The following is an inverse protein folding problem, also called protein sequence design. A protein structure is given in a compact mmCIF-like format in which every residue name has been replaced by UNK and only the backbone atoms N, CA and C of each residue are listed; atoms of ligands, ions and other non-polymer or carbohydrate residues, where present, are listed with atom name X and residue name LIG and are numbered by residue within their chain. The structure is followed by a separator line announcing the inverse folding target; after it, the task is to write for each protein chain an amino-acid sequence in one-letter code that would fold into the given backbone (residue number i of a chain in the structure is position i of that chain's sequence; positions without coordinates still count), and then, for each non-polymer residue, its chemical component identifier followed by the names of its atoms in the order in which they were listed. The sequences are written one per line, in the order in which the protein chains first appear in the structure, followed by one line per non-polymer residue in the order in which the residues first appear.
data_IF_147833428663
#
_entry.id   IF_147833428663
#
_cell.length_a   1.000
_cell.length_b   1.000
_cell.length_c   1.000
_cell.angle_alpha   90.00
_cell.angle_beta   90.00
_cell.angle_gamma   90.00
#
_symmetry.space_group_name_H-M   'P 1'
#
loop_
_entity.id
_entity.type
_entity.pdbx_description
1 polymer ?
#
# COMPACT_ATOMS: atom_id res chain seq x y z
N UNK A 1 -25.79 -3.55 -23.01
CA UNK A 1 -25.86 -3.94 -22.08
C UNK A 1 -24.48 -3.34 -21.16
N UNK A 2 -24.54 -2.56 -20.70
CA UNK A 2 -23.49 -2.23 -19.25
C UNK A 2 -23.15 -2.55 -18.71
N UNK A 3 -21.95 -2.99 -18.04
CA UNK A 3 -21.14 -3.80 -17.33
C UNK A 3 -20.30 -2.17 -15.70
N UNK A 4 -20.94 -2.94 -14.91
CA UNK A 4 -20.31 -2.03 -13.51
C UNK A 4 -19.20 -3.10 -12.84
N UNK A 5 -18.20 -2.46 -12.57
CA UNK A 5 -17.20 -2.92 -11.66
C UNK A 5 -16.78 -2.00 -10.12
N UNK A 6 -16.71 -2.19 -9.76
CA UNK A 6 -16.78 -1.80 -8.34
C UNK A 6 -15.10 -2.09 -7.65
N UNK A 7 -14.24 -1.35 -7.97
CA UNK A 7 -12.97 -1.94 -7.18
C UNK A 7 -12.50 -0.89 -5.52
N UNK A 8 -12.24 -1.92 -5.01
CA UNK A 8 -11.46 -1.28 -3.92
C UNK A 8 -10.66 -0.57 -4.16
N UNK A 9 -9.74 0.63 -2.34
CA UNK A 9 -8.69 1.08 -3.26
C UNK A 9 -7.33 0.46 -2.85
N UNK A 10 -7.75 -0.14 -0.99
CA UNK A 10 -6.77 -1.18 -0.24
C UNK A 10 -6.44 -2.18 -1.10
N UNK A 11 -5.25 -2.17 -1.50
CA UNK A 11 -4.50 -3.93 -1.87
C UNK A 11 -5.12 -4.57 -2.97
N UNK A 12 -5.82 -3.50 -3.98
CA UNK A 12 -6.67 -4.14 -4.72
C UNK A 12 -6.44 -3.35 -6.17
N UNK A 13 -6.00 -1.46 -5.91
CA UNK A 13 -5.61 -0.85 -6.43
C UNK A 13 -4.20 -0.32 -6.48
N UNK A 14 -4.08 -0.33 -5.58
CA UNK A 14 -2.52 -0.12 -4.33
C UNK A 14 -2.62 -0.95 -3.27
N UNK A 15 -0.80 -1.14 -3.59
CA UNK A 15 0.08 -1.91 -2.56
C UNK A 15 -0.07 -1.28 -0.80
N UNK A 16 -1.09 -0.86 -0.36
CA UNK A 16 -1.36 -0.44 0.86
C UNK A 16 -0.38 -1.07 2.44
N UNK A 17 0.08 -1.96 2.29
CA UNK A 17 0.57 -2.87 2.92
C UNK A 17 2.00 -2.36 3.05
N UNK A 18 2.45 -2.63 1.24
CA UNK A 18 4.01 -2.12 1.41
C UNK A 18 4.04 -0.66 1.35
N UNK A 19 2.97 0.37 1.15
CA UNK A 19 3.17 1.35 1.47
C UNK A 19 3.88 2.06 3.05
N UNK A 20 2.54 1.07 3.47
CA UNK A 20 2.70 0.88 5.17
C UNK A 20 4.11 0.67 5.98
N UNK A 21 4.46 -0.79 5.23
CA UNK A 21 6.19 -1.31 6.06
C UNK A 21 7.22 0.15 5.35
N UNK A 22 7.23 0.44 4.08
CA UNK A 22 8.06 1.66 4.12
C UNK A 22 8.02 2.79 4.96
N UNK A 23 6.69 3.46 5.17
CA UNK A 23 6.51 4.09 6.17
C UNK A 23 7.35 4.06 7.83
N UNK A 24 6.69 2.54 7.90
CA UNK A 24 6.97 2.44 9.46
C UNK A 24 8.41 2.39 9.55
N UNK A 25 9.54 2.04 8.53
CA UNK A 25 10.66 1.64 8.47
C UNK A 25 11.18 3.62 8.76
N UNK A 26 10.91 4.09 7.89
CA UNK A 26 11.31 5.43 7.76
C UNK A 26 10.97 6.18 9.01
N UNK A 27 9.51 5.98 9.36
CA UNK A 27 9.64 6.35 10.62
C UNK A 27 10.28 5.95 12.06
N UNK A 28 10.49 4.79 11.97
CA UNK A 28 11.39 3.75 12.98
C UNK A 28 12.81 4.70 13.52
N UNK A 29 13.57 5.42 11.94
CA UNK A 29 14.43 6.47 11.74
C UNK A 29 14.89 6.99 13.54
N UNK A 30 13.65 7.53 13.66
CA UNK A 30 13.59 8.61 14.84
C UNK A 30 13.89 8.19 15.91
N UNK A 31 14.85 7.02 16.30
CA UNK A 31 15.56 5.84 17.08
C UNK A 31 14.29 5.02 17.73
N UNK A 32 13.25 4.21 16.98
CA UNK A 32 12.51 3.47 17.68
C UNK A 32 13.06 2.05 17.65
N UNK A 33 13.94 2.15 16.56
CA UNK A 33 14.39 0.82 16.38
C UNK A 33 13.57 -0.01 15.49
N UNK A 34 14.65 -1.15 15.28
CA UNK A 34 13.34 -2.38 14.89
C UNK A 34 12.64 -3.23 15.48
N UNK A 35 12.54 -3.19 16.64
CA UNK A 35 11.39 -3.27 17.70
C UNK A 35 10.43 -2.43 17.25
N UNK A 36 10.59 -1.36 17.07
CA UNK A 36 9.74 0.18 16.92
C UNK A 36 9.03 -0.29 15.28
N UNK A 37 9.71 -0.88 14.54
CA UNK A 37 8.99 -0.98 13.26
C UNK A 37 8.13 -2.81 13.50
N UNK A 38 8.01 -3.04 14.14
CA UNK A 38 7.40 -4.65 14.72
C UNK A 38 6.25 -4.49 15.16
N UNK A 39 6.81 -3.26 15.89
CA UNK A 39 5.37 -3.18 16.70
C UNK A 39 4.44 -2.26 16.27
N UNK A 40 4.90 -1.24 15.31
CA UNK A 40 4.06 -0.32 14.85
C UNK A 40 3.22 -1.29 13.64
N UNK A 41 4.00 -2.92 12.86
CA UNK A 41 3.53 -3.22 12.12
C UNK A 41 2.38 -4.19 12.50
N UNK A 42 2.12 -4.60 13.92
CA UNK A 42 1.45 -5.64 14.70
C UNK A 42 0.02 -4.25 15.16
N UNK A 43 0.39 -3.29 15.68
CA UNK A 43 -0.70 -2.21 16.00
C UNK A 43 -1.33 -1.82 14.88
N UNK A 44 -1.15 -1.80 13.44
CA UNK A 44 -1.86 -1.49 11.99
C UNK A 44 -2.81 -2.92 11.97
N UNK A 45 -1.80 -4.05 12.15
CA UNK A 45 -3.19 -5.35 11.75
C UNK A 45 -4.30 -5.92 13.30
N UNK A 46 -3.92 -5.38 14.07
CA UNK A 46 -4.40 -5.37 15.40
C UNK A 46 -5.75 -4.39 14.71
N UNK A 47 -5.90 -3.50 14.12
CA UNK A 47 -7.40 -3.04 12.63
C UNK A 47 -7.56 -1.94 13.86
N UNK A 48 -6.75 -1.19 13.95
CA UNK A 48 -7.38 0.17 14.97
C UNK A 48 -8.44 0.96 14.08
N UNK A 49 -9.31 1.33 14.26
CA UNK A 49 -10.18 1.93 13.21
C UNK A 49 -10.01 3.17 13.00
N UNK A 50 -9.51 3.98 14.39
CA UNK A 50 -9.24 5.31 14.06
C UNK A 50 -7.73 5.84 14.45
N UNK A 51 -7.84 6.86 13.83
CA UNK A 51 -5.83 6.63 13.65
C UNK A 51 -5.55 7.99 14.05
N UNK A 52 -6.48 8.23 14.95
CA UNK A 52 -6.08 9.46 15.99
C UNK A 52 -5.60 8.43 17.19
N UNK A 53 -6.56 7.24 17.57
CA UNK A 53 -5.97 6.21 19.08
C UNK A 53 -4.66 5.12 18.43
N UNK A 54 -4.75 5.08 16.95
CA UNK A 54 -3.03 4.55 16.82
C UNK A 54 -2.06 5.69 16.89
N UNK A 55 -2.52 6.94 16.54
CA UNK A 55 -1.20 8.10 17.14
C UNK A 55 -1.08 8.04 18.49
N UNK A 56 -1.93 8.24 19.27
CA UNK A 56 -2.18 7.98 20.58
C UNK A 56 -1.44 7.20 20.85
N UNK A 57 -1.33 6.10 20.89
CA UNK A 57 -0.65 4.45 21.39
C UNK A 57 0.83 4.97 20.69
N UNK A 58 0.57 5.03 19.76
CA UNK A 58 2.32 5.89 19.31
C UNK A 58 2.89 6.19 19.82
N UNK A 59 2.18 7.77 20.46
CA UNK A 59 3.13 8.60 21.12
C UNK A 59 3.35 8.49 22.33
N UNK A 60 2.31 7.56 23.21
CA UNK A 60 2.75 7.11 24.56
C UNK A 60 3.62 6.22 24.67
N UNK A 61 3.78 5.03 23.64
CA UNK A 61 4.65 4.05 23.66
C UNK A 61 6.26 4.20 23.29
N UNK A 62 6.73 5.14 22.40
CA UNK A 62 7.52 6.02 22.04
C UNK A 62 7.73 7.13 23.05
N UNK A 63 6.99 7.76 23.49
CA UNK A 63 7.48 9.26 24.40
C UNK A 63 7.97 10.34 23.41
N UNK A 64 6.96 10.45 22.37
CA UNK A 64 7.10 11.40 21.46
C UNK A 64 6.80 12.94 21.51
N UNK A 65 7.58 13.99 21.51
CA UNK A 65 6.58 15.13 21.47
C UNK A 65 5.92 15.95 20.50
N UNK A 66 6.13 15.24 19.31
CA UNK A 66 5.17 15.72 18.29
C UNK A 66 3.28 15.29 19.09
N UNK A 67 2.15 16.24 18.82
CA UNK A 67 1.50 16.21 18.59
C UNK A 67 0.65 15.49 18.11
N UNK A 68 -0.38 14.43 18.66
CA UNK A 68 -1.28 13.58 17.57
C UNK A 68 -1.71 14.25 16.03
N UNK A 69 -2.09 15.11 16.39
CA UNK A 69 -2.43 15.98 15.05
C UNK A 69 -1.51 16.23 14.45
N UNK A 70 -0.13 16.25 14.74
CA UNK A 70 1.08 16.81 13.45
C UNK A 70 1.68 15.66 13.44
N UNK A 71 1.49 14.04 14.05
CA UNK A 71 1.92 13.00 13.50
C UNK A 71 0.81 12.20 12.23
N UNK A 72 -0.70 12.48 13.02
CA UNK A 72 -1.46 12.43 11.57
C UNK A 72 -1.17 13.15 10.64
N UNK A 73 -0.79 14.50 10.55
CA UNK A 73 -0.97 15.67 8.93
C UNK A 73 0.43 15.14 8.52
N UNK A 74 1.69 14.36 9.37
CA UNK A 74 2.75 13.64 8.35
C UNK A 74 2.54 12.82 7.77
N UNK A 75 1.90 11.60 8.85
CA UNK A 75 1.64 10.55 8.09
C UNK A 75 0.61 10.35 6.94
N UNK A 76 -0.67 10.92 6.87
CA UNK A 76 -1.06 11.27 5.22
C UNK A 76 -0.48 11.72 4.51
N UNK A 77 0.30 12.69 4.39
CA UNK A 77 1.11 12.81 3.75
C UNK A 77 2.48 12.10 2.70
N UNK A 78 2.56 11.71 3.69
CA UNK A 78 3.50 10.38 3.62
C UNK A 78 3.06 9.49 3.01
N UNK A 79 2.17 9.02 3.15
CA UNK A 79 1.47 7.46 2.60
C UNK A 79 0.26 7.65 1.14
N UNK A 80 -0.35 8.86 1.13
CA UNK A 80 -0.05 9.43 -0.30
C UNK A 80 1.02 9.14 -1.50
N UNK A 81 2.23 9.55 -0.85
CA UNK A 81 3.28 9.76 -1.46
C UNK A 81 3.55 8.61 -1.48
N UNK A 82 3.47 7.62 -0.67
CA UNK A 82 4.19 6.36 -1.30
C UNK A 82 3.17 5.34 -1.83
N UNK A 83 1.76 5.40 -1.61
CA UNK A 83 0.60 4.88 -2.29
C UNK A 83 0.81 5.00 -3.71
N UNK A 84 1.04 6.53 -4.41
CA UNK A 84 1.51 6.44 -5.57
C UNK A 84 2.19 5.74 -6.72
N UNK A 85 3.68 5.51 -5.41
CA UNK A 85 4.54 5.10 -6.39
C UNK A 85 3.99 3.06 -6.20
N UNK A 86 3.62 2.58 -5.29
CA UNK A 86 2.76 1.44 -4.69
C UNK A 86 1.45 1.24 -5.45
N UNK A 87 1.19 1.62 -6.63
CA UNK A 87 0.00 1.24 -8.06
C UNK A 87 0.53 -0.41 -8.54
N UNK A 88 -0.59 -1.47 -8.20
CA UNK A 88 -0.88 -2.54 -8.78
C UNK A 88 -0.50 -2.19 -10.00
N UNK A 89 0.54 -2.63 -10.88
CA UNK A 89 0.58 -2.80 -12.42
C UNK A 89 -0.48 -4.28 -12.74
N UNK A 90 -1.36 -3.43 -14.15
CA UNK A 90 -2.46 -4.83 -14.50
C UNK A 90 -3.90 -4.51 -14.19
N UNK A 91 -4.59 -3.60 -13.78
CA UNK A 91 -6.08 -2.94 -14.09
C UNK A 91 -6.15 -1.85 -15.23
N UNK A 92 -5.17 -2.01 -16.03
CA UNK A 92 -5.74 -1.77 -17.53
C UNK A 92 -4.49 -1.85 -18.55
N UNK A 93 -4.76 -2.83 -19.04
CA UNK A 93 -4.53 -3.18 -20.67
C UNK A 93 -4.94 -4.87 -20.66
N UNK A 94 -6.36 -4.65 -21.78
CA UNK A 94 -6.35 -5.94 -22.07
C UNK A 94 -5.76 -6.20 -23.34
N UNK A 95 -4.15 -6.03 -23.97
CA UNK A 95 -3.57 -6.11 -25.36
C UNK A 95 -2.86 -7.25 -24.80
N UNK A 96 -2.83 -8.57 -24.43
CA UNK A 96 -1.93 -9.92 -24.36
C UNK A 96 -2.68 -10.69 -24.85
N UNK A 97 -4.10 -10.87 -25.06
CA UNK A 97 -4.56 -12.16 -25.54
C UNK A 97 -4.40 -12.39 -26.88
N UNK A 98 -4.28 -11.44 -28.09
CA UNK A 98 -4.49 -11.14 -29.50
C UNK A 98 -3.21 -12.38 -30.25
N UNK A 99 -1.85 -11.81 -29.61
CA UNK A 99 -0.45 -12.53 -30.15
C UNK A 99 -0.42 -13.59 -30.25
N UNK A 100 -1.16 -14.56 -29.67
CA UNK A 100 -0.93 -16.35 -29.48
C UNK A 100 -2.00 -16.59 -30.38
N UNK A 101 -2.81 -16.22 -31.34
CA UNK A 101 -3.32 -16.83 -32.26
C UNK A 101 -3.33 -16.44 -33.83
N UNK A 102 -1.76 -16.25 -34.21
CA UNK A 102 -1.09 -17.04 -35.53
C UNK A 102 0.05 -17.22 -35.77
N UNK A 103 -0.32 -18.71 -35.46
CA UNK A 103 0.56 -19.82 -35.39
C UNK A 103 -0.34 -20.53 -35.58
N UNK A 104 -1.05 -21.07 -36.92
CA UNK A 104 -1.41 -21.34 -38.19
C UNK A 104 -1.44 -20.59 -39.74
N UNK A 105 -0.59 -21.00 -40.56
CA UNK A 105 -0.65 -21.52 -41.94
C UNK A 105 0.89 -21.89 -42.65
N UNK A 106 1.48 -22.91 -42.75
CA UNK A 106 1.97 -23.10 -44.23
C UNK A 106 2.18 -24.70 -43.96
N UNK A 107 1.40 -25.29 -44.59
CA UNK A 107 1.93 -26.92 -44.87
C UNK A 107 2.22 -26.64 -46.67
N UNK A 108 3.65 -26.82 -46.82
CA UNK A 108 3.79 -27.16 -47.93
C UNK A 108 3.34 -28.48 -48.76
N UNK A 109 2.78 -28.47 -49.60
CA UNK A 109 2.47 -29.78 -50.38
C UNK A 109 3.71 -30.62 -51.11
N UNK A 110 3.38 -32.03 -51.20
CA UNK A 110 4.00 -32.88 -52.28
C UNK A 110 5.05 -32.21 -52.60
#
# INVERSE_FOLDING_TARGET
MQRLALFDLDNTLIDLDAAFVLWAEKFADRGLGLEGVDWLLNLNRDGLPHRELFFHAVRERFRLSDSVEDLWTAYRRRMIALAERQRVHGLGEPEDQLRSSRHLSCIPAG
#
